data_IF_956463722568
#
_entry.id   IF_956463722568
#
_cell.length_a   1.000
_cell.length_b   1.000
_cell.length_c   1.000
_cell.angle_alpha   90.00
_cell.angle_beta   90.00
_cell.angle_gamma   90.00
#
_symmetry.space_group_name_H-M   'P 1'
#
loop_
_entity.id
_entity.type
_entity.pdbx_description
1 polymer ?
#
# COMPACT_ATOMS: atom_id res chain seq x y z
N UNK A 1 -6.17 -20.76 -7.07
CA UNK A 1 -6.91 -19.35 -7.48
C UNK A 1 -7.10 -18.65 -6.42
N UNK A 2 -5.86 -17.80 -6.09
CA UNK A 2 -5.96 -16.54 -4.97
C UNK A 2 -7.17 -15.54 -5.18
N UNK A 3 -8.05 -15.63 -4.48
CA UNK A 3 -8.81 -14.51 -4.78
C UNK A 3 -8.37 -13.17 -4.58
N UNK A 4 -8.84 -11.87 -5.87
CA UNK A 4 -7.98 -10.99 -5.80
C UNK A 4 -8.79 -9.75 -4.56
N UNK A 5 -8.32 -9.37 -3.46
CA UNK A 5 -8.63 -9.03 -2.97
C UNK A 5 -8.84 -7.41 -3.27
N UNK A 6 -9.58 -6.40 -3.15
CA UNK A 6 -10.03 -5.06 -3.29
C UNK A 6 -10.65 -4.73 -2.04
N UNK A 7 -9.67 -3.38 -1.60
CA UNK A 7 -9.88 -2.13 -0.52
C UNK A 7 -9.92 -0.87 -1.03
N UNK A 8 -10.47 -0.34 -0.28
CA UNK A 8 -10.85 1.02 -0.84
C UNK A 8 -10.79 1.96 0.49
N UNK A 9 -10.12 2.95 0.46
CA UNK A 9 -9.87 3.92 1.69
C UNK A 9 -9.75 5.36 1.42
N UNK A 10 -11.17 6.22 2.25
CA UNK A 10 -10.97 7.74 1.99
C UNK A 10 -10.26 8.44 2.94
N UNK A 11 -8.73 9.26 2.40
CA UNK A 11 -7.94 9.23 3.63
C UNK A 11 -8.55 10.93 3.97
N UNK A 12 -7.57 11.34 5.40
CA UNK A 12 -7.51 12.75 5.57
C UNK A 12 -7.47 13.52 4.50
N UNK A 13 -8.08 14.72 4.03
CA UNK A 13 -7.79 15.62 2.71
C UNK A 13 -8.56 15.39 1.53
N UNK A 14 -9.50 14.16 1.70
CA UNK A 14 -10.75 13.69 0.16
C UNK A 14 -10.06 12.82 -0.81
N UNK A 15 -8.91 12.21 -0.40
CA UNK A 15 -8.57 11.82 -1.39
C UNK A 15 -8.75 10.20 -1.29
N UNK A 16 -9.28 9.76 -2.61
CA UNK A 16 -9.84 7.97 -2.31
C UNK A 16 -8.30 7.11 -3.12
N UNK A 17 -7.68 6.47 -1.76
CA UNK A 17 -6.93 5.14 -2.14
C UNK A 17 -7.75 3.92 -2.84
N UNK A 18 -7.24 3.07 -3.66
CA UNK A 18 -7.75 1.44 -4.00
C UNK A 18 -6.48 0.77 -4.06
N UNK A 19 -6.22 -0.21 -3.31
CA UNK A 19 -5.42 -1.25 -3.28
C UNK A 19 -6.21 -2.41 -4.16
N UNK A 20 -5.91 -3.28 -5.15
CA UNK A 20 -6.16 -4.65 -5.22
C UNK A 20 -4.89 -5.08 -4.88
N UNK A 21 -5.30 -6.53 -4.77
CA UNK A 21 -4.02 -7.47 -4.19
C UNK A 21 -4.36 -8.94 -4.21
N UNK A 22 -3.69 -9.95 -4.29
CA UNK A 22 -4.21 -11.43 -4.03
C UNK A 22 -3.10 -11.76 -2.63
N UNK A 23 -3.28 -12.54 -2.33
CA UNK A 23 -2.91 -13.42 -0.91
C UNK A 23 -2.79 -15.11 -1.41
N UNK A 24 -0.94 -15.32 -1.57
CA UNK A 24 -0.99 -16.50 -2.38
C UNK A 24 0.15 -17.01 -0.93
N UNK A 25 -0.25 -18.18 -0.53
CA UNK A 25 0.50 -18.52 0.62
C UNK A 25 0.86 -17.61 1.79
N UNK A 26 -0.03 -16.91 2.54
CA UNK A 26 0.52 -16.08 3.24
C UNK A 26 0.94 -14.73 2.65
N UNK A 27 1.28 -14.61 1.48
CA UNK A 27 1.90 -13.39 1.02
C UNK A 27 1.35 -12.79 0.21
N UNK A 28 1.11 -11.60 -0.06
CA UNK A 28 0.69 -10.13 -1.17
C UNK A 28 1.43 -10.84 -2.86
N UNK A 29 0.81 -10.85 -3.01
CA UNK A 29 0.53 -11.10 -5.52
C UNK A 29 -0.08 -10.10 -5.72
N UNK A 30 0.63 -9.67 -7.07
CA UNK A 30 0.00 -8.57 -7.90
C UNK A 30 -0.75 -7.61 -6.74
N UNK A 31 0.29 -7.00 -6.14
CA UNK A 31 -0.63 -5.48 -5.38
C UNK A 31 -0.56 -4.64 -6.58
N UNK A 32 -1.50 -3.98 -6.47
CA UNK A 32 -1.89 -2.61 -7.53
C UNK A 32 -2.55 -1.55 -6.74
N UNK A 33 -1.95 -0.09 -6.99
CA UNK A 33 -2.74 0.98 -5.63
C UNK A 33 -2.89 1.75 -7.02
N UNK A 34 -4.18 2.21 -6.94
CA UNK A 34 -4.83 2.98 -7.63
C UNK A 34 -5.44 4.30 -6.58
N UNK A 35 -5.05 5.52 -7.36
CA UNK A 35 -6.32 6.19 -6.33
C UNK A 35 -5.73 8.06 -6.56
N UNK A 36 -6.20 9.01 -6.14
CA UNK A 36 -6.09 10.27 -6.23
C UNK A 36 -5.06 10.67 -5.28
N UNK A 37 -3.69 10.03 -4.86
CA UNK A 37 -2.59 9.85 -4.58
C UNK A 37 -1.37 10.29 -5.53
N UNK A 38 -0.69 11.02 -4.91
CA UNK A 38 0.50 11.28 -5.76
C UNK A 38 1.73 10.48 -5.04
N UNK A 39 3.06 10.21 -5.99
CA UNK A 39 4.31 9.61 -5.16
C UNK A 39 5.30 10.62 -6.01
N UNK A 40 6.19 11.10 -5.55
CA UNK A 40 7.16 11.74 -5.89
C UNK A 40 8.46 11.28 -5.07
N UNK A 41 9.41 10.72 -6.03
CA UNK A 41 9.58 10.58 -7.39
C UNK A 41 8.60 9.46 -7.92
N UNK A 42 7.71 9.44 -9.38
CA UNK A 42 6.49 8.52 -9.48
C UNK A 42 7.12 7.10 -9.54
N UNK A 43 8.42 7.30 -10.07
CA UNK A 43 9.03 5.87 -10.36
C UNK A 43 9.20 5.26 -9.22
N UNK A 44 9.58 5.82 -8.41
CA UNK A 44 9.02 4.71 -6.73
C UNK A 44 8.39 4.28 -6.35
N UNK A 45 6.96 4.46 -7.48
CA UNK A 45 5.98 3.73 -7.17
C UNK A 45 6.22 1.82 -7.89
N UNK A 46 6.51 2.36 -8.77
CA UNK A 46 7.28 0.41 -9.72
C UNK A 46 7.95 -0.16 -8.58
N UNK A 47 9.02 0.35 -8.24
CA UNK A 47 9.79 -0.52 -6.89
C UNK A 47 8.47 -0.51 -5.89
N UNK A 48 8.28 0.18 -5.26
CA UNK A 48 7.39 -0.19 -3.69
C UNK A 48 6.57 -1.39 -4.59
N UNK A 49 5.61 -1.06 -5.13
CA UNK A 49 4.81 -1.83 -5.38
C UNK A 49 5.69 -3.28 -5.84
N UNK A 50 6.84 -3.69 -6.25
CA UNK A 50 7.98 -4.58 -6.15
C UNK A 50 7.88 -5.42 -5.21
N UNK A 51 8.52 -4.63 -4.23
CA UNK A 51 8.85 -4.90 -3.13
C UNK A 51 7.44 -5.50 -2.15
N UNK A 52 6.55 -4.90 -2.32
CA UNK A 52 5.48 -5.49 -1.65
C UNK A 52 4.76 -7.01 -2.05
N UNK A 53 5.35 -7.36 -3.61
CA UNK A 53 4.99 -8.71 -3.85
C UNK A 53 5.77 -9.34 -3.46
N UNK A 54 5.30 -10.06 -2.94
CA UNK A 54 5.78 -11.14 -1.80
C UNK A 54 6.18 -11.12 -0.65
N UNK A 55 5.67 -9.65 0.05
CA UNK A 55 5.69 -9.56 1.16
C UNK A 55 4.59 -10.36 2.27
N UNK A 56 5.46 -10.80 3.59
CA UNK A 56 4.37 -11.43 4.16
C UNK A 56 2.67 -10.23 4.24
N UNK A 57 1.79 -10.87 4.31
CA UNK A 57 0.47 -10.18 4.83
C UNK A 57 0.23 -10.34 6.17
N UNK A 58 0.99 -9.59 6.75
CA UNK A 58 0.82 -8.66 8.01
C UNK A 58 1.27 -7.27 7.93
N UNK A 59 0.35 -6.54 8.81
CA UNK A 59 0.91 -5.00 9.08
C UNK A 59 2.27 -4.59 9.46
N UNK A 60 2.61 -5.19 10.28
CA UNK A 60 4.35 -4.52 10.04
C UNK A 60 5.18 -5.05 9.03
N UNK A 61 5.01 -6.10 8.62
CA UNK A 61 5.96 -6.25 7.32
C UNK A 61 5.71 -4.87 6.25
N UNK A 62 4.14 -4.83 6.10
CA UNK A 62 3.93 -4.13 5.07
C UNK A 62 4.53 -2.59 5.47
N UNK A 63 4.09 -1.99 6.45
CA UNK A 63 4.31 -0.78 7.18
C UNK A 63 6.08 -0.76 7.12
N UNK A 64 6.64 -1.70 7.61
CA UNK A 64 8.39 -1.20 7.60
C UNK A 64 8.88 -1.50 6.30
N UNK A 65 8.31 -2.46 5.38
CA UNK A 65 8.67 -2.53 4.22
C UNK A 65 8.83 -1.04 3.16
N UNK A 66 7.74 0.00 3.32
CA UNK A 66 7.37 0.79 2.75
C UNK A 66 7.93 1.81 3.24
N UNK A 67 8.22 1.94 5.32
CA UNK A 67 9.05 3.37 5.38
C UNK A 67 10.46 2.84 4.92
N UNK A 68 11.41 1.77 5.04
CA UNK A 68 12.47 1.71 4.48
C UNK A 68 12.45 2.25 3.21
N UNK A 69 11.41 1.42 2.14
CA UNK A 69 11.76 1.82 1.04
C UNK A 69 11.66 3.24 0.03
N UNK A 70 10.56 3.90 1.27
CA UNK A 70 10.59 5.72 0.96
C UNK A 70 11.44 6.23 2.03
N UNK A 71 12.33 5.73 2.61
CA UNK A 71 14.04 6.66 3.37
C UNK A 71 14.50 6.10 2.36
N UNK A 72 14.87 5.16 1.92
CA UNK A 72 15.28 4.84 0.98
C UNK A 72 15.52 5.84 -0.70
N UNK A 73 14.42 5.52 -1.17
CA UNK A 73 14.06 6.52 -2.41
C UNK A 73 14.16 7.44 -2.46
N UNK A 74 14.20 8.01 -1.48
CA UNK A 74 13.81 9.95 -0.80
C UNK A 74 12.32 9.87 -1.37
N UNK A 75 11.53 9.01 -1.29
CA UNK A 75 10.01 8.97 -1.80
C UNK A 75 8.88 9.21 -0.97
N UNK A 76 8.40 10.75 -1.35
CA UNK A 76 7.12 11.33 0.02
C UNK A 76 5.96 10.68 -0.80
N UNK A 77 4.86 10.39 -0.32
CA UNK A 77 3.10 10.32 -0.62
C UNK A 77 3.02 12.01 -0.76
N UNK A 78 2.06 12.16 -1.89
CA UNK A 78 1.68 13.55 -1.37
C UNK A 78 0.04 13.07 -1.75
N UNK A 79 -0.44 13.45 -0.07
CA UNK A 79 -1.68 13.32 0.58
C UNK A 79 -1.72 12.06 0.63
N UNK A 80 -1.46 11.25 1.13
CA UNK A 80 -1.35 10.01 1.58
C UNK A 80 -0.43 9.59 2.45
N UNK A 81 -0.38 8.84 3.59
CA UNK A 81 0.59 8.12 4.45
C UNK A 81 0.90 6.98 4.57
N UNK A 82 2.74 6.31 4.22
CA UNK A 82 2.54 4.71 4.23
C UNK A 82 1.77 4.18 5.40
N UNK A 83 1.88 4.77 6.20
CA UNK A 83 0.69 4.35 7.88
C UNK A 83 -0.87 3.79 7.62
N UNK A 84 -1.35 5.10 6.75
CA UNK A 84 -2.96 4.62 5.70
C UNK A 84 -2.89 3.41 4.48
N UNK A 85 -1.56 3.57 4.09
CA UNK A 85 -1.10 2.18 3.44
C UNK A 85 -1.28 0.74 3.98
N UNK A 86 -0.36 0.70 4.87
CA UNK A 86 0.17 -0.28 5.74
C UNK A 86 -1.60 -1.08 6.33
N UNK A 87 -2.40 0.31 7.26
CA UNK A 87 -3.61 -0.01 7.24
C UNK A 87 -4.84 -0.76 6.58
N UNK A 88 -4.67 -0.25 4.92
CA UNK A 88 -5.68 -0.22 3.84
C UNK A 88 -5.51 -2.02 3.48
N UNK A 89 -4.23 -2.32 4.12
CA UNK A 89 -4.12 -4.08 3.91
C UNK A 89 -4.80 -4.73 4.68
N UNK A 90 -4.43 -4.34 6.27
CA UNK A 90 -5.02 -5.20 7.65
C UNK A 90 -5.89 -4.99 7.63
N UNK A 91 -6.47 -3.79 8.23
CA UNK A 91 -7.73 -3.25 8.93
C UNK A 91 -9.16 -3.06 8.18
N UNK A 92 -10.12 -3.21 8.63
CA UNK A 92 -11.03 -2.84 8.09
C UNK A 92 -11.54 -1.14 8.94
N UNK A 93 -11.87 -0.17 8.31
CA UNK A 93 -11.77 0.89 8.48
C UNK A 93 -12.16 0.94 10.10
N UNK A 94 -11.82 1.24 10.84
CA UNK A 94 -12.06 2.54 11.89
C UNK A 94 -12.56 3.71 11.34
N UNK A 95 -13.35 4.53 10.89
CA UNK A 95 -14.22 5.05 10.59
C UNK A 95 -14.16 6.67 11.97
N UNK A 96 -13.29 7.09 12.73
CA UNK A 96 -13.86 7.72 13.85
C UNK A 96 -13.81 9.36 13.43
#
# INVERSE_FOLDING_TARGET
>A
MGSILKKQFKVAGGKLLKASFSVDDGKLKDVKITGDFFLYPEEAIDGLISVLNGVEFAEESIAETISEYLKVNKAEFVGASPQDFAKLFTDEPEAS
#
